data_IF_663725949905
#
_entry.id   IF_663725949905
#
_cell.length_a   1.000
_cell.length_b   1.000
_cell.length_c   1.000
_cell.angle_alpha   90.00
_cell.angle_beta   90.00
_cell.angle_gamma   90.00
#
_symmetry.space_group_name_H-M   'P 1'
#
loop_
_entity.id
_entity.type
_entity.pdbx_description
1 polymer ?
#
# COMPACT_ATOMS: atom_id res chain seq x y z
N UNK A 1 9.77 -1.38 -6.76
CA UNK A 1 9.76 -0.34 -6.09
C UNK A 1 9.11 -0.82 -4.40
N UNK A 2 10.13 -0.43 -3.20
CA UNK A 2 9.92 -1.36 -2.42
C UNK A 2 9.88 -0.68 -1.51
N UNK A 3 8.06 -0.97 -0.94
CA UNK A 3 7.27 -0.32 0.45
C UNK A 3 7.74 -0.44 1.29
N UNK A 4 7.93 0.47 2.53
CA UNK A 4 8.05 0.84 3.76
C UNK A 4 6.97 0.27 4.38
N UNK A 5 6.84 -0.93 4.78
CA UNK A 5 5.34 -1.50 5.54
C UNK A 5 4.53 -0.91 6.67
N UNK A 6 5.61 -0.30 7.29
CA UNK A 6 5.19 0.32 8.36
C UNK A 6 4.87 1.44 8.51
N UNK A 7 5.22 2.30 7.29
CA UNK A 7 4.57 3.69 7.07
C UNK A 7 2.95 3.44 6.21
N UNK A 8 3.05 2.02 5.21
CA UNK A 8 1.91 1.89 4.85
C UNK A 8 0.88 1.70 5.44
N UNK A 9 1.13 0.64 7.17
CA UNK A 9 0.37 0.59 7.89
C UNK A 9 -0.55 2.12 8.83
N UNK A 10 0.66 2.79 8.99
CA UNK A 10 0.41 3.75 9.42
C UNK A 10 -0.64 5.17 8.68
N UNK A 11 -0.64 4.58 7.39
CA UNK A 11 -1.01 5.66 6.21
C UNK A 11 -2.43 4.82 6.28
N UNK A 12 -2.62 3.49 6.26
CA UNK A 12 -3.85 2.69 6.40
C UNK A 12 -4.88 3.01 7.34
N UNK A 13 -4.15 3.37 8.69
CA UNK A 13 -4.51 3.32 10.43
C UNK A 13 -4.87 4.89 10.07
N UNK A 14 -4.53 5.80 9.35
CA UNK A 14 -5.24 7.33 9.12
C UNK A 14 -6.31 7.37 8.94
N UNK A 15 -6.66 6.34 7.42
CA UNK A 15 -7.81 6.29 6.83
C UNK A 15 -8.94 5.58 7.33
N UNK A 16 -8.45 4.81 8.33
CA UNK A 16 -9.39 3.73 8.97
C UNK A 16 -9.55 2.31 8.06
N UNK A 17 -8.97 1.96 7.49
CA UNK A 17 -8.63 0.85 6.44
C UNK A 17 -8.36 -0.60 6.71
N UNK A 18 -8.74 -0.98 6.84
CA UNK A 18 -8.56 -2.73 6.53
C UNK A 18 -7.56 -3.17 5.82
N UNK A 19 -7.30 -4.00 5.51
CA UNK A 19 -6.20 -4.83 4.28
C UNK A 19 -7.56 -5.23 3.04
N UNK A 20 -8.66 -5.40 3.25
CA UNK A 20 -9.90 -5.96 2.53
C UNK A 20 -10.13 -4.43 1.84
N UNK A 21 -10.48 -3.23 2.78
CA UNK A 21 -10.98 -1.93 2.37
C UNK A 21 -9.28 -1.36 1.62
N UNK A 22 -8.52 -1.47 1.34
CA UNK A 22 -7.14 -1.78 0.91
C UNK A 22 -7.90 -2.33 -0.41
N UNK A 23 -7.92 -3.53 -0.90
CA UNK A 23 -7.83 -3.72 -1.35
C UNK A 23 -8.63 -3.81 -2.73
N UNK A 24 -9.74 -3.63 -2.24
CA UNK A 24 -10.89 -2.93 -3.17
C UNK A 24 -10.69 -2.09 -3.81
N UNK A 25 -10.30 -0.91 -2.98
CA UNK A 25 -10.05 0.66 -3.42
C UNK A 25 -8.72 0.62 -4.63
N UNK A 26 -7.89 -0.27 -4.29
CA UNK A 26 -6.71 -0.63 -5.19
C UNK A 26 -7.42 -1.41 -6.49
N UNK A 27 -8.32 -1.89 -6.31
CA UNK A 27 -8.91 -3.29 -7.14
C UNK A 27 -7.87 -4.30 -7.64
N UNK A 28 -7.56 -5.04 -6.57
CA UNK A 28 -6.69 -6.17 -6.17
C UNK A 28 -7.01 -7.18 -5.24
N UNK A 29 -6.38 -8.08 -5.19
CA UNK A 29 -7.01 -9.14 -4.39
C UNK A 29 -6.27 -9.03 -2.97
N UNK A 30 -7.11 -9.12 -1.81
CA UNK A 30 -6.28 -9.31 -0.45
C UNK A 30 -4.99 -9.76 -0.40
N UNK A 31 -4.91 -11.08 -1.39
CA UNK A 31 -3.57 -11.79 -0.83
C UNK A 31 -2.51 -10.93 -1.27
N UNK A 32 -2.98 -9.90 -2.74
CA UNK A 32 -1.99 -8.98 -3.17
C UNK A 32 -1.54 -7.98 -2.06
N UNK A 33 -2.21 -7.40 -1.17
CA UNK A 33 -1.79 -6.31 -0.10
C UNK A 33 -1.35 -7.32 1.05
N UNK A 34 -1.66 -8.61 1.12
CA UNK A 34 -0.73 -9.77 1.93
C UNK A 34 0.82 -9.80 1.86
N UNK A 35 0.70 -9.70 0.62
CA UNK A 35 2.36 -10.14 -0.09
C UNK A 35 3.26 -8.80 -0.12
N UNK A 36 2.58 -7.38 -0.41
CA UNK A 36 3.08 -6.03 0.03
C UNK A 36 3.27 -6.01 1.14
N UNK A 37 2.32 -6.54 2.31
CA UNK A 37 2.64 -6.11 3.47
C UNK A 37 3.82 -6.83 4.47
N UNK A 38 4.10 -8.17 4.01
CA UNK A 38 5.17 -8.96 4.37
C UNK A 38 6.55 -8.27 4.09
N UNK A 39 6.35 -7.13 2.67
CA UNK A 39 7.75 -6.86 2.39
C UNK A 39 8.55 -7.79 1.38
N UNK A 40 8.12 -8.73 0.65
CA UNK A 40 8.80 -9.48 0.07
C UNK A 40 8.76 -9.23 -1.44
N UNK A 41 8.41 -8.30 -1.85
CA UNK A 41 8.35 -7.76 -3.13
C UNK A 41 8.11 -6.32 -3.61
N UNK A 42 9.06 -6.40 -4.65
CA UNK A 42 8.97 -4.78 -5.30
C UNK A 42 7.43 -4.67 -5.99
N UNK A 43 7.24 -3.46 -5.72
CA UNK A 43 5.88 -3.30 -5.98
C UNK A 43 5.86 -2.24 -6.94
N UNK A 44 4.57 -2.84 -8.27
CA UNK A 44 5.22 -1.66 -9.94
C UNK A 44 4.65 -0.33 -9.24
N UNK A 45 5.46 0.47 -10.11
CA UNK A 45 4.98 1.98 -10.24
C UNK A 45 3.65 2.00 -10.25
N UNK A 46 2.86 1.53 -11.06
CA UNK A 46 1.36 1.60 -11.22
C UNK A 46 0.68 1.44 -10.15
N UNK A 47 1.23 0.25 -9.55
CA UNK A 47 0.43 -0.29 -8.35
C UNK A 47 0.97 0.23 -7.47
N UNK A 48 2.02 0.73 -7.04
CA UNK A 48 2.40 2.30 -5.91
C UNK A 48 1.72 3.53 -6.11
N UNK A 49 1.19 3.71 -7.11
CA UNK A 49 0.58 5.16 -7.37
C UNK A 49 -0.60 4.92 -6.85
N UNK A 50 -1.68 3.49 -7.19
CA UNK A 50 -2.70 3.26 -7.04
C UNK A 50 -3.31 3.27 -5.36
N UNK A 51 -1.90 2.71 -4.69
CA UNK A 51 -1.99 2.70 -3.32
C UNK A 51 -2.47 3.73 -2.54
N UNK A 52 -1.03 5.25 -3.60
CA UNK A 52 -0.84 6.13 -2.43
C UNK A 52 -1.99 7.20 -3.20
N UNK A 53 -2.81 6.66 -3.74
CA UNK A 53 -3.57 7.50 -4.22
C UNK A 53 -5.14 6.90 -3.66
N UNK A 54 -5.46 6.03 -2.98
CA UNK A 54 -6.17 5.32 -2.15
C UNK A 54 -6.42 5.98 -0.88
N UNK A 55 -5.16 5.70 -0.35
CA UNK A 55 -4.46 6.40 1.01
C UNK A 55 -4.02 7.78 1.50
N UNK A 56 -4.53 8.97 0.12
CA UNK A 56 -4.30 10.17 -0.25
C UNK A 56 -3.01 10.70 0.44
N UNK A 57 -1.99 9.74 0.06
CA UNK A 57 -0.76 10.14 0.43
C UNK A 57 0.40 10.24 -0.90
N UNK A 58 1.79 11.31 -0.65
CA UNK A 58 2.65 10.60 -2.01
C UNK A 58 2.94 9.55 -1.59
N UNK A 59 3.43 9.37 -3.42
CA UNK A 59 4.05 8.14 -3.20
C UNK A 59 5.08 8.02 -2.36
N UNK A 60 6.42 8.83 -2.32
CA UNK A 60 7.08 8.86 -1.69
C UNK A 60 7.21 8.60 -0.05
N UNK A 61 6.03 9.03 0.00
CA UNK A 61 5.81 8.56 1.78
C UNK A 61 5.92 7.02 2.15
N UNK A 62 5.49 6.23 1.07
CA UNK A 62 5.42 4.94 1.19
C UNK A 62 6.64 4.21 1.19
N UNK A 63 7.27 4.63 0.42
CA UNK A 63 9.17 4.13 -0.23
C UNK A 63 9.97 4.13 1.37
N UNK A 64 10.59 2.82 1.12
CA UNK A 64 11.75 3.03 1.95
C UNK A 64 12.75 3.94 1.83
N UNK A 65 13.26 4.66 2.64
CA UNK A 65 14.70 5.56 2.43
C UNK A 65 15.83 4.89 2.18
#
# INVERSE_FOLDING_TARGET
MKIDTRKMCIAMARKCMSNQDLADAVECSIESIHQILRGSRNVPTKKLGKIAKALEVDPEELLIN
#
